data_IF_112814857427
#
_entry.id   IF_112814857427
#
_cell.length_a   1.000
_cell.length_b   1.000
_cell.length_c   1.000
_cell.angle_alpha   90.00
_cell.angle_beta   90.00
_cell.angle_gamma   90.00
#
_symmetry.space_group_name_H-M   'P 1'
#
loop_
_entity.id
_entity.type
_entity.pdbx_description
1 polymer ?
#
# COMPACT_ATOMS: atom_id res chain seq x y z
N UNK A 1 -9.19 12.50 -9.69
CA UNK A 1 -8.04 13.15 -9.45
C UNK A 1 -7.21 11.94 -9.80
N UNK A 2 -7.52 10.50 -9.55
CA UNK A 2 -7.08 8.99 -9.41
C UNK A 2 -5.93 9.17 -10.91
N UNK A 3 -6.49 9.40 -11.96
CA UNK A 3 -5.52 8.85 -13.33
C UNK A 3 -3.95 9.93 -13.22
N UNK A 4 -4.77 11.24 -12.48
CA UNK A 4 -3.14 12.25 -12.46
C UNK A 4 -2.17 11.74 -11.13
N UNK A 5 -3.47 11.14 -10.43
CA UNK A 5 -2.11 10.44 -9.35
C UNK A 5 -1.71 9.26 -9.99
N UNK A 6 -2.04 7.96 -10.53
CA UNK A 6 -1.58 6.98 -11.09
C UNK A 6 -0.17 7.46 -11.95
N UNK A 7 -0.25 8.88 -12.95
CA UNK A 7 0.95 9.17 -13.68
C UNK A 7 1.99 9.80 -13.00
N UNK A 8 1.65 10.29 -11.46
CA UNK A 8 2.45 10.83 -11.00
C UNK A 8 3.23 9.90 -10.57
N UNK A 9 2.46 8.69 -9.72
CA UNK A 9 2.90 7.58 -9.12
C UNK A 9 4.02 6.25 -9.77
N UNK A 10 3.44 6.65 -11.42
CA UNK A 10 4.63 5.33 -12.07
C UNK A 10 5.60 6.77 -12.71
N UNK A 11 5.56 7.85 -12.74
CA UNK A 11 6.79 8.27 -12.85
C UNK A 11 7.68 8.64 -11.73
N UNK A 12 7.19 8.21 -10.44
CA UNK A 12 7.73 8.17 -9.32
C UNK A 12 8.55 6.79 -9.69
N UNK A 13 7.80 5.75 -10.09
CA UNK A 13 8.39 4.40 -10.08
C UNK A 13 9.64 4.33 -11.28
N UNK A 14 9.23 5.34 -12.53
CA UNK A 14 10.56 5.82 -13.88
C UNK A 14 11.58 6.03 -12.88
N UNK A 15 11.58 7.19 -12.02
CA UNK A 15 12.69 7.86 -11.60
C UNK A 15 13.35 6.83 -10.19
N UNK A 16 12.96 6.09 -9.81
CA UNK A 16 13.21 4.67 -9.36
C UNK A 16 14.19 3.78 -10.08
N UNK A 17 13.80 3.62 -11.17
CA UNK A 17 14.57 2.79 -11.72
C UNK A 17 15.67 3.39 -12.58
N UNK A 18 15.76 4.78 -12.76
CA UNK A 18 16.87 5.47 -12.99
C UNK A 18 18.24 5.10 -12.31
N UNK A 19 18.28 5.15 -11.29
CA UNK A 19 19.15 4.77 -10.38
C UNK A 19 19.95 6.08 -9.80
N UNK A 20 19.74 7.60 -10.75
CA UNK A 20 20.88 8.24 -10.07
C UNK A 20 20.28 8.87 -8.58
N UNK A 21 21.11 9.41 -8.37
CA UNK A 21 21.12 10.32 -6.61
C UNK A 21 20.12 11.69 -7.21
N UNK A 22 19.91 12.29 -8.20
CA UNK A 22 19.07 13.69 -8.53
C UNK A 22 18.12 12.94 -8.69
N UNK A 23 17.45 11.90 -9.74
CA UNK A 23 16.42 11.01 -9.77
C UNK A 23 15.82 10.85 -8.47
N UNK A 24 16.91 9.96 -7.68
CA UNK A 24 16.28 9.26 -6.53
C UNK A 24 15.51 11.04 -5.53
N UNK A 25 16.08 11.80 -5.28
CA UNK A 25 15.32 12.82 -4.95
C UNK A 25 14.16 13.37 -5.50
N UNK A 26 13.95 13.45 -7.05
CA UNK A 26 12.82 13.43 -7.39
C UNK A 26 12.11 12.93 -7.62
N UNK A 27 12.30 11.47 -7.53
CA UNK A 27 11.37 10.35 -7.12
C UNK A 27 10.40 10.15 -5.70
N UNK A 28 11.53 10.82 -4.57
CA UNK A 28 10.75 11.19 -3.50
C UNK A 28 9.65 12.26 -3.03
N UNK A 29 10.00 13.41 -3.96
CA UNK A 29 9.40 14.75 -4.12
C UNK A 29 8.28 13.77 -4.95
N UNK A 30 8.20 13.05 -5.96
CA UNK A 30 6.89 12.94 -6.64
C UNK A 30 5.91 11.95 -5.84
N UNK A 31 7.12 10.98 -5.18
CA UNK A 31 5.87 10.80 -3.78
C UNK A 31 4.96 10.92 -3.34
N UNK A 32 5.34 12.06 -2.80
CA UNK A 32 4.90 13.18 -1.47
C UNK A 32 3.76 13.86 -2.65
N UNK A 33 3.82 14.34 -4.13
CA UNK A 33 2.94 14.64 -4.57
C UNK A 33 1.63 13.70 -4.68
N UNK A 34 2.40 12.73 -5.19
CA UNK A 34 1.49 11.65 -5.28
C UNK A 34 0.21 11.26 -4.17
N UNK A 35 0.51 11.26 -3.08
CA UNK A 35 0.19 11.25 -1.74
C UNK A 35 -0.64 12.02 -1.60
N UNK A 36 -0.15 13.70 -1.09
CA UNK A 36 -1.12 14.88 -1.63
C UNK A 36 -2.25 15.16 -2.30
N UNK A 37 -2.32 14.15 -3.80
CA UNK A 37 -3.07 13.55 -4.86
C UNK A 37 -3.68 13.18 -4.30
N UNK A 38 -4.17 12.17 -3.66
CA UNK A 38 -4.36 10.85 -3.35
C UNK A 38 -5.52 11.49 -2.24
N UNK A 39 -5.20 11.90 -0.75
CA UNK A 39 -5.48 12.20 0.40
C UNK A 39 -6.55 13.06 -0.32
N UNK A 40 -6.19 14.36 -1.35
CA UNK A 40 -7.35 14.88 -1.62
C UNK A 40 -8.18 15.18 -2.92
N UNK A 41 -8.49 13.43 -3.40
CA UNK A 41 -9.33 12.99 -3.76
C UNK A 41 -10.55 12.56 -3.45
N UNK A 42 -9.94 11.68 -2.00
CA UNK A 42 -11.09 11.41 -1.27
C UNK A 42 -11.60 12.31 -0.59
N UNK A 43 -11.44 13.78 0.31
CA UNK A 43 -11.87 14.67 0.42
C UNK A 43 -12.82 15.59 -0.64
N UNK A 44 -12.41 16.01 -1.64
CA UNK A 44 -12.75 16.19 -2.93
C UNK A 44 -14.56 15.41 -3.17
N UNK A 45 -13.80 14.02 -3.22
CA UNK A 45 -15.55 13.48 -4.23
C UNK A 45 -16.25 13.53 -2.97
N UNK A 46 -16.49 13.36 -1.41
CA UNK A 46 -17.16 13.56 -0.25
C UNK A 46 -17.89 15.27 -0.32
N UNK A 47 -16.81 16.17 -0.90
CA UNK A 47 -17.17 17.68 -0.35
C UNK A 47 -18.52 17.95 -1.56
N UNK A 48 -17.93 17.28 -3.07
CA UNK A 48 -18.91 18.01 -4.15
C UNK A 48 -19.86 16.55 -4.31
N UNK A 49 -20.24 15.96 -3.56
CA UNK A 49 -21.49 14.83 -3.87
C UNK A 49 -21.55 13.68 -4.83
N UNK A 50 -19.99 13.70 -5.48
CA UNK A 50 -20.30 12.79 -6.34
C UNK A 50 -19.48 11.37 -5.90
N UNK A 51 -18.96 11.18 -4.65
CA UNK A 51 -18.75 9.88 -4.69
C UNK A 51 -19.33 8.66 -5.21
N UNK A 52 -18.66 7.64 -5.96
CA UNK A 52 -19.32 6.79 -6.21
C UNK A 52 -18.41 5.49 -6.36
N UNK A 53 -19.05 4.13 -6.44
CA UNK A 53 -18.41 3.19 -6.52
C UNK A 53 -17.19 2.71 -7.16
N UNK A 54 -17.51 3.11 -8.98
CA UNK A 54 -16.56 2.79 -9.72
C UNK A 54 -15.48 3.75 -9.60
N UNK A 55 -15.80 4.58 -9.25
CA UNK A 55 -14.37 5.84 -8.44
C UNK A 55 -13.68 5.46 -7.55
N UNK A 56 -14.11 4.27 -6.37
CA UNK A 56 -14.03 4.25 -5.36
C UNK A 56 -12.85 2.65 -5.39
N UNK A 57 -13.39 2.35 -6.51
CA UNK A 57 -12.62 0.95 -7.58
C UNK A 57 -11.85 1.03 -8.10
N UNK A 58 -11.57 2.28 -9.12
CA UNK A 58 -10.51 2.44 -9.62
C UNK A 58 -9.54 3.63 -8.78
N UNK A 59 -9.95 4.43 -7.81
CA UNK A 59 -8.83 4.56 -7.00
C UNK A 59 -8.05 3.88 -6.00
N UNK A 60 -8.58 2.69 -5.60
CA UNK A 60 -7.79 1.71 -5.12
C UNK A 60 -7.04 0.85 -6.15
N UNK A 61 -7.30 0.48 -7.10
CA UNK A 61 -6.96 -0.14 -8.42
C UNK A 61 -5.65 0.93 -8.69
N UNK A 62 -5.78 1.86 -9.12
CA UNK A 62 -4.50 2.76 -9.23
C UNK A 62 -3.54 2.93 -8.04
N UNK A 63 -4.22 2.95 -7.18
CA UNK A 63 -2.98 2.77 -5.84
C UNK A 63 -2.12 1.83 -5.84
N UNK A 64 -2.87 0.69 -5.83
CA UNK A 64 -1.84 -0.08 -5.57
C UNK A 64 -1.01 -0.72 -7.01
N UNK A 65 -1.23 -0.49 -7.88
CA UNK A 65 -0.55 -0.10 -9.08
C UNK A 65 0.75 0.63 -8.77
N UNK A 66 0.77 1.51 -8.24
CA UNK A 66 1.56 2.88 -7.53
C UNK A 66 2.54 1.70 -6.58
N UNK A 67 1.75 1.11 -5.60
CA UNK A 67 2.36 0.81 -4.29
C UNK A 67 2.97 -0.50 -4.48
N UNK A 68 2.91 -1.52 -6.12
CA UNK A 68 3.85 -2.17 -6.57
C UNK A 68 4.53 -1.85 -7.35
N UNK A 69 4.99 -0.71 -7.87
CA UNK A 69 5.20 -0.76 -9.39
C UNK A 69 7.11 0.01 -8.45
N UNK A 70 6.68 0.63 -7.35
CA UNK A 70 7.59 2.14 -6.58
C UNK A 70 9.01 1.25 -6.09
N UNK A 71 8.30 -0.06 -5.16
CA UNK A 71 9.14 -1.15 -4.77
C UNK A 71 9.93 -1.87 -5.86
N UNK A 72 9.28 -2.02 -6.45
CA UNK A 72 10.08 -2.47 -7.64
C UNK A 72 10.90 -1.72 -8.31
N UNK A 73 10.80 -0.58 -8.62
CA UNK A 73 11.58 0.47 -9.76
C UNK A 73 12.80 0.69 -8.30
N UNK A 74 12.42 0.67 -7.19
CA UNK A 74 13.77 1.08 -5.94
C UNK A 74 14.63 -0.26 -6.41
N UNK A 75 14.24 -1.28 -6.29
CA UNK A 75 15.40 -2.89 -6.64
C UNK A 75 15.60 -2.59 -7.79
N UNK A 76 15.24 -2.76 -9.19
CA UNK A 76 15.91 -2.32 -10.65
C UNK A 76 16.35 -1.44 -10.72
N UNK A 77 16.52 0.22 -9.80
CA UNK A 77 17.43 1.02 -9.82
C UNK A 77 18.77 0.64 -9.01
N UNK A 78 18.89 -0.33 -8.44
CA UNK A 78 19.89 -1.03 -7.74
C UNK A 78 21.10 -1.63 -8.71
N UNK A 79 22.24 -1.32 -9.18
CA UNK A 79 23.40 -1.93 -10.11
C UNK A 79 23.92 -1.68 -9.72
N UNK A 80 25.04 -2.78 -10.28
CA UNK A 80 26.29 -2.97 -10.12
C UNK A 80 26.75 -3.81 -8.96
N UNK A 81 25.52 -4.66 -8.02
CA UNK A 81 25.44 -5.60 -6.84
C UNK A 81 25.69 -7.02 -7.26
N UNK A 82 26.73 -7.47 -6.68
CA UNK A 82 26.85 -8.78 -6.55
C UNK A 82 25.80 -10.07 -6.76
N UNK A 83 25.73 -11.17 -7.40
CA UNK A 83 24.53 -11.90 -7.54
C UNK A 83 24.15 -12.46 -5.74
N UNK A 84 24.49 -12.32 -4.86
CA UNK A 84 24.24 -12.58 -4.13
C UNK A 84 23.20 -11.70 -3.26
N UNK A 85 23.79 -10.26 -2.91
CA UNK A 85 23.03 -9.34 -2.91
C UNK A 85 21.68 -8.79 -3.45
N UNK A 86 21.93 -9.83 -5.01
CA UNK A 86 20.66 -9.28 -5.72
C UNK A 86 20.05 -10.21 -5.46
N UNK A 87 20.12 -11.21 -5.51
CA UNK A 87 19.46 -12.93 -5.03
C UNK A 87 18.54 -11.71 -3.69
N UNK A 88 19.64 -12.08 -2.75
CA UNK A 88 18.75 -11.15 -1.09
C UNK A 88 17.42 -9.82 -1.65
N UNK A 89 17.69 -9.25 -2.27
CA UNK A 89 17.29 -7.95 -2.37
C UNK A 89 15.61 -7.74 -3.36
N UNK A 90 15.82 -9.11 -4.19
CA UNK A 90 14.57 -9.54 -4.87
C UNK A 90 13.49 -10.39 -3.93
N UNK A 91 14.26 -11.45 -2.80
CA UNK A 91 13.83 -11.55 -2.40
C UNK A 91 12.76 -11.20 -0.58
N UNK A 92 13.73 -10.14 -1.13
CA UNK A 92 13.02 -9.48 0.30
C UNK A 92 11.53 -8.66 -0.57
N UNK A 93 12.01 -7.95 -1.47
CA UNK A 93 11.20 -7.79 -2.56
C UNK A 93 9.68 -8.45 -2.74
N UNK A 94 10.01 -9.47 -2.88
CA UNK A 94 9.02 -10.75 -3.07
C UNK A 94 8.07 -10.81 -1.56
N UNK A 95 9.13 -10.62 -0.95
CA UNK A 95 8.08 -11.01 0.63
C UNK A 95 7.38 -9.81 0.66
N UNK A 96 7.88 -8.67 0.84
CA UNK A 96 7.47 -7.76 1.08
C UNK A 96 5.79 -7.39 0.32
N UNK A 97 5.80 -7.81 -1.26
CA UNK A 97 4.63 -8.11 -2.00
C UNK A 97 3.67 -8.93 -1.61
N UNK A 98 4.11 -10.16 -1.44
CA UNK A 98 3.38 -11.33 -0.85
C UNK A 98 2.61 -11.08 0.65
N UNK A 99 3.60 -9.85 1.28
CA UNK A 99 2.75 -9.95 2.66
C UNK A 99 1.77 -8.57 2.17
N UNK A 100 2.30 -7.63 1.20
CA UNK A 100 0.85 -6.77 0.96
C UNK A 100 -0.48 -7.51 0.50
N UNK A 101 0.10 -8.65 -0.84
CA UNK A 101 -1.25 -9.34 -1.42
C UNK A 101 -2.03 -10.36 -0.42
N UNK A 102 -1.16 -10.77 0.80
CA UNK A 102 -2.05 -11.79 1.76
C UNK A 102 -3.33 -10.89 2.64
N UNK A 103 -2.18 -9.23 2.93
CA UNK A 103 -2.83 -8.43 4.06
C UNK A 103 -4.43 -7.81 3.02
N UNK A 104 -3.89 -7.22 1.93
CA UNK A 104 -4.76 -6.61 0.93
C UNK A 104 -6.09 -8.25 0.57
N UNK A 105 -5.88 -9.28 0.08
CA UNK A 105 -6.67 -10.41 -0.02
C UNK A 105 -7.81 -10.55 1.74
N UNK A 106 -7.23 -10.63 2.50
CA UNK A 106 -8.00 -10.05 4.28
C UNK A 106 -8.59 -9.24 3.77
N UNK A 107 -8.31 -8.25 3.76
CA UNK A 107 -8.92 -7.01 4.29
C UNK A 107 -10.37 -7.24 2.79
N UNK A 108 -9.67 -7.07 1.85
CA UNK A 108 -10.85 -6.93 0.85
C UNK A 108 -12.00 -7.89 0.89
N UNK A 109 -11.64 -9.11 1.27
CA UNK A 109 -12.62 -10.64 1.54
C UNK A 109 -13.50 -10.05 2.67
N UNK A 110 -13.31 -9.99 3.57
CA UNK A 110 -13.17 -9.87 4.97
C UNK A 110 -14.31 -8.77 4.87
N UNK A 111 -14.32 -7.59 4.14
CA UNK A 111 -14.99 -6.36 4.12
C UNK A 111 -16.35 -6.85 2.85
N UNK A 112 -16.47 -7.63 1.94
CA UNK A 112 -17.16 -8.36 0.94
C UNK A 112 -17.87 -9.30 2.01
N UNK A 113 -17.76 -10.32 3.04
CA UNK A 113 -18.04 -10.85 3.28
C UNK A 113 -18.99 -9.71 4.75
N UNK A 114 -18.59 -8.72 5.73
CA UNK A 114 -19.46 -7.90 6.31
C UNK A 114 -20.35 -7.17 5.85
N UNK A 115 -20.15 -7.08 4.33
CA UNK A 115 -21.15 -5.90 3.34
C UNK A 115 -22.43 -6.87 3.16
N UNK A 116 -21.91 -8.20 2.84
CA UNK A 116 -23.12 -9.58 2.73
C UNK A 116 -23.86 -9.58 3.76
N UNK A 117 -22.94 -9.20 5.05
CA UNK A 117 -23.66 -9.65 6.39
C UNK A 117 -25.18 -8.39 6.92
N UNK A 118 -24.82 -7.30 5.91
CA UNK A 118 -25.20 -6.22 6.54
C UNK A 118 -24.78 -5.33 7.70
N UNK A 119 -23.30 -6.11 7.79
CA UNK A 119 -23.07 -5.37 8.77
C UNK A 119 -21.65 -4.10 8.70
N UNK A 120 -21.64 -3.93 7.13
CA UNK A 120 -20.47 -3.83 6.54
C UNK A 120 -20.53 -1.98 6.98
N UNK A 121 -20.03 -0.96 5.92
CA UNK A 121 -19.71 0.57 6.39
C UNK A 121 -20.32 1.24 7.13
N UNK A 122 -21.56 1.39 6.25
CA UNK A 122 -23.04 1.67 6.61
C UNK A 122 -23.57 1.35 7.96
N UNK A 123 -23.86 -0.20 8.58
CA UNK A 123 -23.95 -0.35 9.05
C UNK A 123 -22.90 0.19 10.71
N UNK A 124 -21.92 -0.05 10.57
CA UNK A 124 -20.55 0.87 11.14
C UNK A 124 -20.40 2.18 11.97
N UNK A 125 -21.41 2.93 10.95
CA UNK A 125 -21.12 4.59 10.53
C UNK A 125 -19.89 5.15 10.17
N UNK A 126 -18.72 4.15 9.06
CA UNK A 126 -17.57 4.28 8.81
C UNK A 126 -17.62 5.44 7.78
N UNK A 127 -16.42 6.44 7.41
CA UNK A 127 -16.63 6.84 6.49
C UNK A 127 -15.99 6.62 4.96
N UNK A 128 -15.09 5.05 5.32
CA UNK A 128 -15.30 4.79 3.76
C UNK A 128 -16.14 3.78 3.40
N UNK A 129 -16.12 3.32 1.60
CA UNK A 129 -17.04 2.85 1.23
C UNK A 129 -16.88 1.05 1.72
N UNK A 130 -16.33 0.98 2.75
CA UNK A 130 -15.89 -0.29 2.26
C UNK A 130 -15.50 -0.45 4.47
N UNK A 131 -15.84 -0.95 5.10
CA UNK A 131 -15.48 -1.95 6.29
C UNK A 131 -13.96 -1.99 6.51
N UNK A 132 -13.05 -0.85 6.85
CA UNK A 132 -11.57 -0.96 7.02
C UNK A 132 -11.12 -1.46 8.58
N UNK A 133 -10.92 -2.71 8.99
CA UNK A 133 -10.45 -3.28 10.35
C UNK A 133 -9.17 -2.06 10.43
N UNK A 134 -9.55 -1.31 11.60
CA UNK A 134 -7.64 -1.02 11.89
C UNK A 134 -6.94 -2.17 12.37
N UNK A 135 -5.84 -1.43 12.20
CA UNK A 135 -4.67 -2.62 12.04
C UNK A 135 -3.10 -1.56 12.50
N UNK A 136 -2.00 -2.63 12.82
CA UNK A 136 -1.31 -1.51 13.19
C UNK A 136 -0.38 -1.19 12.12
N UNK A 137 -0.52 -1.58 10.49
CA UNK A 137 -0.24 -0.82 9.77
C UNK A 137 -1.22 -0.37 9.00
N UNK A 138 -1.67 1.12 8.98
CA UNK A 138 -2.54 1.33 8.13
C UNK A 138 -1.77 2.79 7.02
N UNK A 139 -2.90 3.30 6.46
CA UNK A 139 -2.19 4.43 5.35
C UNK A 139 -0.59 5.17 5.67
N UNK A 140 -1.04 5.99 7.23
CA UNK A 140 -0.23 6.63 7.55
C UNK A 140 1.10 5.97 7.74
N UNK A 141 1.43 4.51 7.65
CA UNK A 141 2.35 4.08 8.58
C UNK A 141 3.27 3.63 7.12
N UNK A 142 2.07 3.22 6.18
CA UNK A 142 2.55 2.80 5.12
C UNK A 142 3.34 4.43 4.03
N UNK A 143 2.34 5.24 4.16
CA UNK A 143 3.61 6.36 3.56
C UNK A 143 4.63 7.30 4.33
N UNK A 144 4.75 6.33 5.61
CA UNK A 144 6.31 7.02 6.16
C UNK A 144 7.67 5.54 5.92
N UNK A 145 6.34 4.40 5.21
CA UNK A 145 7.50 3.54 4.97
C UNK A 145 7.95 3.28 3.70
N UNK A 146 7.43 3.79 3.14
CA UNK A 146 7.78 4.29 1.44
C UNK A 146 8.94 5.68 1.71
N UNK A 147 8.86 6.49 2.71
CA UNK A 147 9.50 7.56 2.73
C UNK A 147 11.38 7.20 3.23
N UNK A 148 10.70 5.88 4.13
CA UNK A 148 11.95 5.53 5.11
C UNK A 148 12.65 4.36 3.59
N UNK A 149 11.97 3.62 2.95
CA UNK A 149 12.63 2.95 1.94
C UNK A 149 13.75 3.78 0.94
N UNK A 150 13.28 4.82 0.44
CA UNK A 150 13.71 5.57 -0.45
C UNK A 150 14.86 6.12 0.46
N UNK A 151 15.00 6.63 1.59
CA UNK A 151 15.91 6.98 2.53
C UNK A 151 16.97 5.22 2.44
N UNK A 152 16.23 4.72 2.87
CA UNK A 152 16.85 3.13 3.11
C UNK A 152 17.85 2.65 1.62
N UNK A 153 16.81 3.09 0.48
CA UNK A 153 17.85 2.83 -1.01
C UNK A 153 18.96 3.97 -0.96
N UNK A 154 19.12 5.41 -0.64
CA UNK A 154 20.26 5.96 -0.55
C UNK A 154 21.13 5.78 0.02
N UNK A 155 21.33 5.20 1.50
CA UNK A 155 21.93 4.58 1.61
C UNK A 155 22.80 3.35 1.50
N UNK A 156 22.27 2.58 1.29
CA UNK A 156 22.77 1.13 0.58
C UNK A 156 21.35 0.17 0.12
N UNK A 157 22.46 -0.83 -0.59
CA UNK A 157 20.87 -1.90 -1.37
C UNK A 157 20.29 -2.76 -0.57
N UNK A 158 21.76 -3.15 1.08
CA UNK A 158 21.21 -3.86 1.78
C UNK A 158 20.25 -3.38 3.00
N UNK A 159 20.48 -1.98 3.34
CA UNK A 159 19.52 -1.18 3.94
C UNK A 159 18.18 -1.04 3.44
N UNK A 160 17.87 -1.06 2.21
CA UNK A 160 16.70 -1.34 1.27
C UNK A 160 16.04 -2.67 1.44
N UNK A 161 17.08 -3.63 1.44
CA UNK A 161 16.41 -5.19 1.84
C UNK A 161 16.07 -5.44 3.13
N UNK A 162 17.09 -4.90 4.07
CA UNK A 162 16.45 -4.31 5.31
C UNK A 162 15.37 -3.97 5.74
N UNK A 163 15.13 -2.42 5.26
CA UNK A 163 13.58 -2.16 4.91
C UNK A 163 12.62 -3.18 4.89
N UNK A 164 12.61 -3.89 3.77
CA UNK A 164 11.49 -4.55 3.21
C UNK A 164 11.46 -5.76 4.13
N UNK A 165 12.14 -6.31 4.41
CA UNK A 165 11.79 -7.45 5.44
C UNK A 165 11.00 -6.70 6.76
N UNK A 166 11.75 -6.14 7.17
CA UNK A 166 10.74 -5.19 8.93
C UNK A 166 9.70 -5.09 8.42
N UNK A 167 9.18 -4.12 6.86
CA UNK A 167 7.88 -3.87 6.82
C UNK A 167 7.14 -5.33 6.03
N UNK A 168 7.38 -6.05 5.66
CA UNK A 168 6.76 -7.52 5.01
C UNK A 168 6.35 -7.91 6.72
N UNK A 169 7.23 -7.93 7.64
CA UNK A 169 7.07 -8.65 9.03
C UNK A 169 5.46 -7.69 9.33
N UNK A 170 5.78 -6.59 9.64
CA UNK A 170 4.68 -5.99 10.26
C UNK A 170 3.43 -6.32 9.45
N UNK A 171 3.45 -5.64 8.17
CA UNK A 171 1.98 -6.34 7.41
C UNK A 171 2.14 -7.43 7.66
N UNK A 172 2.61 -8.58 7.69
CA UNK A 172 2.43 -9.97 8.14
C UNK A 172 1.17 -9.86 9.23
N UNK A 173 2.23 -9.52 10.64
CA UNK A 173 1.29 -9.14 11.62
C UNK A 173 -0.34 -8.72 11.41
N UNK A 174 0.15 -7.27 10.49
CA UNK A 174 -1.27 -6.69 10.44
C UNK A 174 -2.61 -7.96 9.80
N UNK A 175 -1.91 -8.49 8.77
CA UNK A 175 -2.97 -9.13 8.01
C UNK A 175 -3.41 -10.53 9.35
N UNK A 176 -2.57 -10.72 10.40
CA UNK A 176 -3.35 -12.11 11.41
C UNK A 176 -3.79 -11.45 12.21
N UNK A 177 -3.71 -10.07 12.82
CA UNK A 177 -4.49 -9.18 13.85
C UNK A 177 -5.89 -9.13 12.68
N UNK A 178 -5.82 -8.75 11.61
CA UNK A 178 -6.91 -9.09 10.57
C UNK A 178 -8.14 -10.27 10.66
N UNK A 179 -7.18 -11.05 10.63
CA UNK A 179 -7.54 -12.53 10.67
C UNK A 179 -8.35 -13.08 12.30
N UNK A 180 -7.80 -12.50 13.17
CA UNK A 180 -8.50 -12.52 14.45
C UNK A 180 -9.65 -12.11 14.91
N UNK A 181 -9.31 -10.41 14.54
CA UNK A 181 -10.58 -10.05 14.28
C UNK A 181 -11.54 -10.15 13.92
N UNK A 182 -11.57 -10.35 12.23
CA UNK A 182 -12.49 -11.85 11.59
C UNK A 182 -13.28 -12.95 11.89
N UNK A 183 -12.17 -13.76 12.82
CA UNK A 183 -12.48 -14.86 13.45
C UNK A 183 -13.70 -14.08 14.68
N UNK A 184 -13.83 -13.16 15.28
CA UNK A 184 -14.69 -12.82 16.51
C UNK A 184 -15.83 -12.45 15.64
N UNK A 185 -15.84 -10.95 14.66
CA UNK A 185 -17.13 -10.46 14.01
C UNK A 185 -17.11 -12.05 13.41
N UNK A 186 -16.95 -12.68 12.92
CA UNK A 186 -18.21 -13.42 11.91
C UNK A 186 -18.77 -14.78 12.22
N UNK A 187 -17.94 -15.16 13.51
CA UNK A 187 -18.49 -16.14 14.71
C UNK A 187 -19.61 -15.72 16.00
N UNK A 188 -19.56 -14.71 16.01
CA UNK A 188 -20.59 -13.90 16.76
C UNK A 188 -21.99 -14.39 16.48
N UNK A 189 -22.67 -14.38 15.21
CA UNK A 189 -23.54 -14.72 14.41
C UNK A 189 -24.18 -15.81 14.00
N UNK A 190 -23.72 -16.86 14.96
CA UNK A 190 -24.26 -18.50 14.58
C UNK A 190 -25.86 -18.59 15.43
N UNK A 191 -26.85 -17.50 16.56
CA UNK A 191 -27.61 -17.93 17.13
C UNK A 191 -28.80 -16.59 16.84
N UNK A 192 -29.09 -15.89 15.63
CA UNK A 192 -29.45 -14.57 15.58
C UNK A 192 -30.24 -15.18 14.33
#
# INVERSE_FOLDING_TARGET
>A
MTFAGLCVGLLCACLCVSGSRAHQDAALLFWAVNRLLDGMDGVLARFSGKASDWGALLDISCDFVVYAAIPIGLVVGCRGLDALSTARLFMSLAFLLASYFVNNGVLFYLSALLEKRKAGAEARGERTSVTMCDALIGGSETVLAYCFMFWARRTSAQALAFTFDVFSFLVGITALQRLVWARAALTGDKNA
#
